data_IF_136046408482
#
_entry.id   IF_136046408482
#
_cell.length_a   1.000
_cell.length_b   1.000
_cell.length_c   1.000
_cell.angle_alpha   90.00
_cell.angle_beta   90.00
_cell.angle_gamma   90.00
#
_symmetry.space_group_name_H-M   'P 1'
#
loop_
_entity.id
_entity.type
_entity.pdbx_description
1 polymer ?
#
# COMPACT_ATOMS: atom_id res chain seq x y z
N UNK A 1 -3.62 1.66 9.27
CA UNK A 1 -3.09 1.03 10.76
C UNK A 1 -2.52 -0.30 10.26
N UNK A 2 -2.59 -1.03 8.92
CA UNK A 2 -1.66 -1.95 8.70
C UNK A 2 -0.17 -1.80 8.16
N UNK A 3 0.21 -1.10 8.11
CA UNK A 3 2.00 -0.16 7.25
C UNK A 3 2.30 -0.43 8.52
N UNK A 4 2.44 -0.84 10.10
CA UNK A 4 3.59 -0.20 10.91
C UNK A 4 4.15 -1.68 11.23
N UNK A 5 3.37 -2.74 10.99
CA UNK A 5 3.84 -4.16 11.46
C UNK A 5 5.15 -4.94 10.02
N UNK A 6 5.46 -4.02 9.10
CA UNK A 6 6.37 -4.20 8.23
C UNK A 6 6.05 -5.85 7.73
N UNK A 7 4.87 -6.72 7.28
CA UNK A 7 4.04 -7.41 6.84
C UNK A 7 2.76 -7.33 6.00
N UNK A 8 3.11 -7.17 4.80
CA UNK A 8 2.22 -6.80 4.24
C UNK A 8 0.94 -8.22 3.59
N UNK A 9 0.22 -7.99 3.97
CA UNK A 9 -0.93 -8.60 3.88
C UNK A 9 -1.15 -9.50 2.98
N UNK A 10 -0.65 -9.28 1.89
CA UNK A 10 -0.28 -9.68 0.44
C UNK A 10 0.67 -11.15 0.39
N UNK A 11 1.74 -10.82 1.22
CA UNK A 11 2.84 -11.89 1.53
C UNK A 11 2.51 -12.73 2.63
N UNK A 12 1.60 -12.52 3.15
CA UNK A 12 1.24 -13.36 4.45
C UNK A 12 -0.14 -14.30 3.66
N UNK A 13 -0.75 -13.96 2.49
CA UNK A 13 -2.11 -14.20 1.45
C UNK A 13 -1.13 -15.22 0.80
N UNK A 14 0.26 -14.95 -0.18
CA UNK A 14 0.84 -15.95 -1.18
C UNK A 14 1.63 -17.30 -0.22
N UNK A 15 1.68 -17.01 1.56
CA UNK A 15 2.48 -17.95 1.99
C UNK A 15 1.21 -18.82 2.56
N UNK A 16 -0.21 -18.33 2.83
CA UNK A 16 -0.90 -19.64 2.98
C UNK A 16 -1.79 -19.93 1.81
N UNK A 17 -1.65 -19.49 0.69
CA UNK A 17 -1.90 -20.31 -0.85
C UNK A 17 -0.75 -21.36 -0.43
N UNK A 18 0.75 -21.27 -0.43
CA UNK A 18 1.78 -22.33 -0.75
C UNK A 18 1.92 -23.10 0.22
N UNK A 19 1.04 -22.85 1.48
CA UNK A 19 0.98 -23.94 3.10
C UNK A 19 -0.29 -24.80 2.20
N UNK A 20 -1.58 -24.13 1.53
CA UNK A 20 -2.31 -25.05 1.01
C UNK A 20 -2.29 -25.88 0.26
N UNK A 21 -1.57 -25.87 -0.60
CA UNK A 21 -0.58 -26.64 -2.15
C UNK A 21 0.24 -27.56 -1.36
N UNK A 22 1.00 -27.27 -0.02
CA UNK A 22 1.40 -28.73 0.35
C UNK A 22 0.54 -29.50 0.73
N UNK A 23 -0.14 -28.54 2.08
CA UNK A 23 -1.18 -29.80 2.51
C UNK A 23 -2.18 -30.77 1.66
N UNK A 24 -2.17 -29.99 0.53
CA UNK A 24 -3.32 -30.07 -0.76
C UNK A 24 -2.90 -31.89 -1.09
N UNK A 25 -4.10 -32.91 -0.98
CA UNK A 25 -4.17 -34.20 -1.88
C UNK A 25 -2.97 -34.32 -3.29
N UNK A 26 -2.44 -34.68 -3.66
CA UNK A 26 -1.84 -34.70 -5.30
C UNK A 26 -2.77 -35.25 -5.99
N UNK A 27 -3.44 -36.49 -5.83
CA UNK A 27 -4.19 -37.11 -7.10
C UNK A 27 -5.64 -36.71 -7.00
N UNK A 28 -6.43 -36.01 -5.60
CA UNK A 28 -8.25 -36.42 -5.69
C UNK A 28 -8.45 -34.43 -5.86
N UNK A 29 -7.81 -33.28 -5.53
CA UNK A 29 -8.35 -32.56 -5.53
C UNK A 29 -7.53 -31.57 -6.37
N UNK A 30 -7.12 -31.77 -7.52
CA UNK A 30 -6.73 -31.03 -8.88
C UNK A 30 -7.56 -29.56 -8.90
N UNK A 31 -8.94 -30.00 -9.25
CA UNK A 31 -9.44 -28.34 -9.13
C UNK A 31 -9.38 -27.64 -8.18
N UNK A 32 -8.64 -27.70 -6.95
CA UNK A 32 -8.54 -27.01 -5.90
C UNK A 32 -7.14 -26.41 -5.72
N UNK A 33 -6.08 -27.47 -6.41
CA UNK A 33 -5.04 -26.67 -6.56
C UNK A 33 -4.68 -26.01 -7.55
N UNK A 34 -5.52 -26.57 -8.74
CA UNK A 34 -5.55 -25.13 -9.98
C UNK A 34 -6.05 -24.04 -9.47
N UNK A 35 -6.68 -23.97 -8.69
CA UNK A 35 -7.62 -22.76 -8.86
C UNK A 35 -6.60 -21.63 -7.38
N UNK A 36 -6.12 -22.91 -6.27
CA UNK A 36 -4.95 -21.63 -4.94
C UNK A 36 -3.75 -21.50 -6.11
N UNK A 37 -3.16 -22.47 -7.05
CA UNK A 37 -1.91 -21.70 -8.27
C UNK A 37 -2.49 -20.28 -9.04
N UNK A 38 -3.88 -20.43 -9.62
CA UNK A 38 -4.14 -19.33 -10.33
C UNK A 38 -4.16 -17.68 -9.16
N UNK A 39 -4.63 -18.25 -7.80
CA UNK A 39 -4.78 -17.05 -7.13
C UNK A 39 -3.28 -16.47 -6.45
N UNK A 40 -2.67 -17.50 -6.30
CA UNK A 40 -1.49 -17.09 -5.40
C UNK A 40 -0.79 -16.61 -6.83
N UNK A 41 -0.48 -16.75 -7.89
CA UNK A 41 0.24 -16.58 -9.14
C UNK A 41 -0.56 -15.00 -9.13
N UNK A 42 -1.64 -14.63 -9.19
CA UNK A 42 -2.74 -12.99 -9.10
C UNK A 42 -1.92 -12.42 -8.07
N UNK A 43 -1.68 -12.61 -6.84
CA UNK A 43 -1.35 -12.25 -5.82
C UNK A 43 -0.09 -12.16 -5.47
N UNK A 44 1.04 -12.74 -6.14
CA UNK A 44 2.45 -12.55 -6.02
C UNK A 44 2.53 -11.60 -7.42
N UNK A 45 2.07 -11.56 -8.40
CA UNK A 45 2.09 -10.42 -9.01
C UNK A 45 1.27 -9.14 -9.00
N UNK A 46 0.64 -9.00 -8.06
CA UNK A 46 0.05 -7.72 -7.15
C UNK A 46 0.84 -7.14 -6.53
N UNK A 47 1.70 -8.04 -5.37
CA UNK A 47 2.88 -7.77 -4.88
C UNK A 47 3.63 -6.99 -5.61
N UNK A 48 4.27 -7.24 -6.78
CA UNK A 48 5.40 -7.16 -7.67
C UNK A 48 6.38 -8.05 -8.31
N UNK A 49 5.68 -9.27 -7.38
CA UNK A 49 6.86 -10.70 -7.37
C UNK A 49 6.57 -11.39 -9.06
N UNK A 50 7.77 -12.15 -9.47
CA UNK A 50 7.35 -12.66 -10.65
C UNK A 50 7.27 -14.24 -10.29
N UNK A 51 6.46 -14.84 -10.21
CA UNK A 51 5.68 -16.21 -10.04
C UNK A 51 6.98 -17.31 -11.08
N UNK A 52 7.39 -18.22 -10.37
CA UNK A 52 8.57 -19.07 -11.16
C UNK A 52 7.98 -19.69 -12.12
N UNK A 53 8.99 -20.38 -12.91
CA UNK A 53 8.40 -20.89 -14.69
C UNK A 53 7.96 -22.58 -14.25
N UNK A 54 8.67 -23.00 -12.65
CA UNK A 54 8.19 -24.04 -12.48
C UNK A 54 6.76 -24.41 -12.46
N UNK A 55 6.12 -23.52 -11.77
CA UNK A 55 4.84 -23.63 -11.80
C UNK A 55 3.80 -23.97 -12.84
N UNK A 56 4.37 -23.49 -14.14
CA UNK A 56 3.54 -23.44 -15.08
C UNK A 56 4.02 -24.82 -15.96
N UNK A 57 5.02 -25.71 -15.70
CA UNK A 57 5.52 -26.87 -16.17
C UNK A 57 4.70 -27.76 -16.01
N UNK A 58 4.21 -27.88 -15.27
CA UNK A 58 3.57 -28.69 -14.83
C UNK A 58 2.43 -29.45 -15.29
N UNK A 59 2.73 -30.69 -15.59
CA UNK A 59 1.56 -31.13 -16.60
C UNK A 59 0.38 -31.37 -16.31
N UNK A 60 0.07 -31.50 -15.11
CA UNK A 60 -1.35 -31.48 -14.85
C UNK A 60 -2.26 -30.05 -15.08
N UNK A 61 -1.77 -28.98 -14.56
CA UNK A 61 -1.92 -27.48 -14.37
C UNK A 61 -1.36 -26.57 -15.69
N UNK A 62 -0.96 -27.17 -16.53
CA UNK A 62 -0.57 -26.55 -17.80
C UNK A 62 -1.43 -25.58 -19.06
N UNK A 63 -2.58 -26.16 -18.78
CA UNK A 63 -3.41 -25.84 -19.51
C UNK A 63 -4.33 -24.84 -18.65
N UNK A 64 -4.51 -24.82 -17.82
CA UNK A 64 -5.33 -24.20 -16.41
C UNK A 64 -4.64 -22.88 -16.48
N UNK A 65 -3.21 -23.27 -16.21
CA UNK A 65 -2.06 -21.66 -15.73
C UNK A 65 -1.29 -21.04 -17.61
N UNK A 66 -2.00 -21.66 -18.47
CA UNK A 66 -1.70 -20.82 -19.84
C UNK A 66 -2.12 -19.82 -19.69
N UNK A 67 -2.82 -18.67 -19.03
CA UNK A 67 -3.13 -17.65 -19.80
C UNK A 67 -2.73 -16.98 -18.74
N UNK A 68 -2.91 -17.73 -17.42
CA UNK A 68 -1.37 -16.50 -16.23
C UNK A 68 -0.06 -16.67 -16.79
N UNK A 69 0.25 -17.53 -17.42
CA UNK A 69 1.77 -16.94 -18.04
C UNK A 69 1.70 -16.47 -18.81
N UNK A 70 0.76 -16.22 -20.34
CA UNK A 70 1.15 -15.08 -20.81
C UNK A 70 0.66 -13.47 -20.10
N UNK A 71 0.01 -13.41 -19.27
CA UNK A 71 -0.19 -12.51 -18.28
C UNK A 71 0.87 -12.37 -17.44
N UNK A 72 1.81 -13.39 -16.68
CA UNK A 72 3.26 -13.33 -16.41
C UNK A 72 4.07 -12.45 -16.99
N UNK A 73 4.42 -12.96 -18.25
CA UNK A 73 5.54 -12.50 -19.24
C UNK A 73 5.07 -10.85 -19.37
N UNK A 74 4.06 -10.36 -19.61
CA UNK A 74 3.00 -9.30 -20.12
C UNK A 74 3.85 -8.18 -18.99
N UNK A 75 2.94 -8.36 -17.64
CA UNK A 75 3.62 -7.88 -16.26
C UNK A 75 5.14 -7.69 -15.95
N UNK A 76 6.18 -8.96 -16.41
CA UNK A 76 7.31 -9.22 -16.68
C UNK A 76 8.21 -7.79 -17.57
N UNK A 77 7.71 -7.62 -18.47
CA UNK A 77 7.83 -6.89 -19.65
C UNK A 77 7.74 -5.35 -18.99
N UNK A 78 6.85 -5.46 -18.39
CA UNK A 78 5.93 -4.38 -18.34
C UNK A 78 5.16 -3.69 -19.26
N UNK A 79 4.70 -4.21 -20.72
CA UNK A 79 4.17 -3.72 -22.01
C UNK A 79 2.48 -3.87 -21.53
N UNK A 80 2.22 -2.42 -21.45
CA UNK A 80 0.72 -1.86 -21.49
C UNK A 80 -0.23 -2.79 -22.34
N UNK A 81 0.81 -3.30 -24.09
CA UNK A 81 -0.71 -3.29 -25.04
C UNK A 81 -0.66 -5.25 -24.83
N UNK A 82 0.63 -5.96 -25.12
CA UNK A 82 0.71 -7.22 -24.44
C UNK A 82 -0.23 -7.42 -23.31
N UNK A 83 -0.49 -7.13 -22.37
CA UNK A 83 -1.50 -7.06 -21.08
C UNK A 83 -2.64 -6.69 -21.83
N UNK A 84 -2.89 -5.94 -22.49
CA UNK A 84 -4.34 -5.71 -22.86
C UNK A 84 -4.85 -6.68 -23.66
N UNK A 85 -4.27 -7.45 -25.09
CA UNK A 85 -4.39 -7.93 -25.68
C UNK A 85 -4.53 -9.43 -25.05
N UNK A 86 -3.54 -9.38 -23.88
CA UNK A 86 -3.91 -10.96 -23.45
C UNK A 86 -4.59 -10.88 -22.09
N UNK A 87 -5.67 -9.95 -21.69
CA UNK A 87 -6.42 -9.85 -21.11
C UNK A 87 -7.97 -10.07 -21.76
N UNK A 88 -8.07 -9.28 -23.29
CA UNK A 88 -8.93 -9.66 -24.22
C UNK A 88 -9.17 -10.97 -24.87
N UNK A 89 -7.66 -11.85 -24.86
CA UNK A 89 -7.41 -12.90 -25.54
C UNK A 89 -8.50 -13.93 -24.29
N UNK A 90 -8.53 -13.45 -23.25
CA UNK A 90 -8.67 -14.83 -22.40
C UNK A 90 -10.04 -14.16 -21.35
N UNK A 91 -10.49 -12.92 -21.61
CA UNK A 91 -11.58 -12.39 -21.16
C UNK A 91 -12.45 -13.66 -20.54
N UNK A 92 -12.96 -14.23 -21.01
CA UNK A 92 -13.85 -14.90 -21.03
C UNK A 92 -13.83 -16.29 -19.69
N UNK A 93 -11.89 -16.98 -19.59
CA UNK A 93 -11.62 -18.41 -19.40
C UNK A 93 -11.17 -16.91 -17.76
N UNK A 94 -10.90 -16.01 -17.35
CA UNK A 94 -10.78 -14.93 -16.45
C UNK A 94 -11.94 -14.70 -15.33
N UNK A 95 -13.40 -14.73 -16.74
CA UNK A 95 -14.79 -14.59 -15.88
C UNK A 95 -14.74 -15.75 -15.44
N UNK A 96 -14.85 -16.79 -15.90
CA UNK A 96 -15.20 -18.37 -15.78
C UNK A 96 -14.49 -18.95 -14.40
N UNK A 97 -13.27 -18.57 -14.06
CA UNK A 97 -12.48 -18.59 -12.75
C UNK A 97 -12.67 -17.45 -11.52
N UNK A 98 -13.54 -16.72 -12.09
CA UNK A 98 -13.97 -15.61 -10.81
C UNK A 98 -12.91 -14.65 -10.24
N UNK A 99 -11.76 -14.08 -11.64
CA UNK A 99 -10.75 -13.61 -11.15
C UNK A 99 -10.45 -12.41 -12.24
N UNK A 100 -11.69 -12.28 -13.09
CA UNK A 100 -11.11 -11.18 -14.22
C UNK A 100 -11.06 -9.62 -13.24
N UNK A 101 -11.48 -9.33 -12.04
CA UNK A 101 -11.67 -8.22 -11.49
C UNK A 101 -10.23 -7.93 -10.86
N UNK A 102 -9.31 -9.00 -10.13
CA UNK A 102 -8.44 -9.35 -9.65
C UNK A 102 -6.65 -8.82 -11.11
N UNK A 103 -7.48 -9.55 -11.84
CA UNK A 103 -6.52 -9.25 -13.49
C UNK A 103 -6.67 -7.88 -13.93
N UNK A 104 -8.02 -7.31 -13.62
CA UNK A 104 -7.87 -5.87 -13.97
C UNK A 104 -7.33 -4.78 -13.32
N UNK A 105 -6.83 -5.09 -11.73
CA UNK A 105 -6.11 -4.48 -11.04
C UNK A 105 -4.36 -4.71 -11.14
N UNK A 106 -3.84 -5.72 -11.89
CA UNK A 106 -2.77 -5.75 -12.12
C UNK A 106 -2.45 -4.66 -13.01
N UNK A 107 -3.10 -3.96 -14.10
CA UNK A 107 -2.63 -3.36 -15.06
C UNK A 107 -1.52 -2.31 -14.47
N UNK A 108 -1.86 -1.81 -13.19
CA UNK A 108 -1.15 -1.16 -13.04
C UNK A 108 0.11 -1.52 -12.09
N UNK A 109 0.30 -2.94 -11.45
CA UNK A 109 1.66 -3.21 -11.48
C UNK A 109 2.49 -3.73 -13.04
N UNK A 110 1.68 -3.46 -13.89
CA UNK A 110 2.37 -3.44 -15.27
C UNK A 110 3.07 -2.23 -15.12
N UNK A 111 2.42 -1.19 -15.10
CA UNK A 111 3.02 0.21 -14.88
C UNK A 111 3.94 0.41 -14.53
N UNK A 112 4.38 -0.18 -13.22
CA UNK A 112 5.11 -0.32 -11.89
C UNK A 112 6.27 -0.62 -12.64
N UNK A 113 5.85 -1.55 -13.36
CA UNK A 113 7.33 -2.64 -13.63
C UNK A 113 7.70 -2.03 -15.18
N UNK A 114 7.26 -1.13 -15.70
CA UNK A 114 7.48 -0.29 -16.98
C UNK A 114 8.51 0.48 -16.24
N UNK A 115 7.57 0.87 -15.40
CA UNK A 115 8.27 2.41 -14.81
C UNK A 115 9.79 2.14 -14.34
N UNK A 116 9.78 1.70 -13.19
CA UNK A 116 11.32 1.08 -13.05
C UNK A 116 11.98 0.39 -14.17
N UNK A 117 11.65 -0.38 -15.40
CA UNK A 117 12.80 -0.69 -16.29
C UNK A 117 13.27 0.75 -17.04
N UNK A 118 12.40 1.94 -16.97
CA UNK A 118 12.71 3.38 -17.36
C UNK A 118 13.50 3.86 -16.39
N UNK A 119 13.46 4.27 -15.32
CA UNK A 119 14.50 4.56 -14.46
C UNK A 119 15.75 3.61 -14.12
N UNK A 120 15.25 2.60 -14.30
CA UNK A 120 16.85 1.87 -14.80
C UNK A 120 17.74 2.21 -16.03
N UNK A 121 17.18 2.73 -17.06
CA UNK A 121 17.68 2.81 -18.45
C UNK A 121 18.36 3.74 -18.64
N UNK A 122 17.62 5.11 -17.62
CA UNK A 122 17.55 6.62 -18.03
C UNK A 122 17.51 7.50 -16.67
N UNK A 123 19.02 7.83 -16.63
CA UNK A 123 19.11 9.05 -15.84
C UNK A 123 17.97 10.22 -15.62
N UNK A 124 17.59 10.67 -16.65
CA UNK A 124 17.19 11.52 -16.59
C UNK A 124 15.91 11.35 -18.18
N UNK A 125 14.45 11.33 -17.54
CA UNK A 125 13.44 11.25 -18.95
C UNK A 125 12.49 12.23 -18.52
N UNK A 126 11.86 12.75 -19.95
CA UNK A 126 10.89 14.03 -19.98
C UNK A 126 9.63 12.94 -19.65
N UNK A 127 8.34 13.56 -19.35
CA UNK A 127 6.96 12.92 -18.73
C UNK A 127 6.22 12.80 -20.56
N UNK A 128 6.54 13.05 -21.66
CA UNK A 128 5.91 13.34 -22.75
C UNK A 128 6.97 11.67 -23.24
N UNK A 129 7.99 11.12 -22.83
CA UNK A 129 8.96 10.31 -23.52
C UNK A 129 8.09 8.97 -22.17
N UNK A 130 8.17 9.43 -21.60
CA UNK A 130 7.21 8.12 -20.72
C UNK A 130 5.74 7.99 -21.44
N UNK A 131 5.54 8.92 -21.07
CA UNK A 131 4.21 8.41 -22.04
C UNK A 131 3.78 7.93 -23.04
N UNK A 132 4.61 8.19 -24.13
CA UNK A 132 4.92 7.52 -25.81
C UNK A 132 5.12 6.30 -25.21
N UNK A 133 6.33 5.85 -24.20
CA UNK A 133 6.56 4.32 -24.22
C UNK A 133 5.93 3.37 -23.18
N UNK A 134 5.15 4.46 -21.95
CA UNK A 134 4.23 3.58 -21.50
C UNK A 134 2.51 3.48 -22.41
N UNK A 135 2.74 4.25 -23.36
CA UNK A 135 1.33 4.57 -24.20
C UNK A 135 0.30 4.64 -22.95
N UNK A 136 0.80 6.00 -22.74
CA UNK A 136 -0.47 6.41 -21.64
C UNK A 136 -0.96 7.59 -22.37
N UNK A 137 -2.85 7.98 -22.22
CA UNK A 137 -3.03 9.28 -22.67
C UNK A 137 -2.82 10.36 -22.15
N UNK A 138 -2.20 10.87 -21.25
CA UNK A 138 -1.64 12.37 -21.28
C UNK A 138 -0.09 12.36 -20.28
N UNK A 139 0.35 13.59 -20.47
CA UNK A 139 1.54 13.26 -19.92
C UNK A 139 1.31 14.01 -18.37
N UNK A 140 0.32 14.40 -18.08
CA UNK A 140 -0.50 14.36 -16.52
C UNK A 140 -0.63 13.05 -15.87
N UNK A 141 -0.75 11.84 -16.56
CA UNK A 141 -0.90 10.39 -15.98
C UNK A 141 0.25 10.55 -15.80
N UNK A 142 0.91 10.08 -16.75
CA UNK A 142 2.94 9.64 -16.59
C UNK A 142 3.53 9.98 -15.04
N UNK A 143 3.18 12.02 -15.16
CA UNK A 143 3.58 12.40 -13.92
C UNK A 143 2.76 11.97 -12.14
N UNK A 144 1.41 11.55 -12.80
CA UNK A 144 0.64 11.03 -11.76
C UNK A 144 1.01 9.79 -11.48
N UNK A 145 1.79 8.93 -12.01
CA UNK A 145 1.83 7.27 -12.08
C UNK A 145 3.20 7.27 -11.90
N UNK A 146 4.40 8.35 -12.19
CA UNK A 146 5.70 8.58 -11.47
C UNK A 146 5.49 8.69 -9.94
N UNK A 147 4.80 9.74 -9.21
CA UNK A 147 4.91 10.13 -8.25
C UNK A 147 4.33 9.41 -7.29
N UNK A 148 3.07 8.45 -7.67
CA UNK A 148 3.09 7.24 -7.14
C UNK A 148 4.12 5.99 -6.85
N UNK A 149 4.72 5.50 -8.17
CA UNK A 149 5.74 4.59 -7.96
C UNK A 149 6.65 5.14 -6.76
N UNK A 150 7.21 6.33 -7.22
CA UNK A 150 8.13 7.17 -6.23
C UNK A 150 7.35 6.80 -4.58
N UNK A 151 6.33 7.29 -4.17
CA UNK A 151 5.28 7.23 -2.91
C UNK A 151 5.38 5.66 -2.63
N UNK A 152 5.26 4.96 -3.08
CA UNK A 152 4.96 3.44 -3.32
C UNK A 152 6.89 2.57 -3.05
N UNK A 153 7.49 3.53 -2.95
CA UNK A 153 8.97 2.70 -3.56
C UNK A 153 9.58 2.09 -3.95
N UNK A 154 8.70 2.08 -5.30
CA UNK A 154 8.85 1.33 -6.68
C UNK A 154 10.26 1.64 -7.14
N UNK A 155 10.48 2.87 -7.52
CA UNK A 155 11.55 3.81 -8.29
C UNK A 155 11.83 4.83 -7.01
N UNK A 156 13.32 5.09 -7.11
CA UNK A 156 14.00 6.18 -6.32
C UNK A 156 14.60 7.46 -7.39
N UNK A 157 13.09 8.22 -7.52
CA UNK A 157 13.87 9.39 -8.55
C UNK A 157 13.17 10.78 -7.93
N UNK A 158 13.26 12.13 -8.43
CA UNK A 158 13.15 12.70 -8.03
C UNK A 158 12.13 13.69 -9.39
N UNK A 159 11.25 14.27 -9.21
CA UNK A 159 9.68 15.07 -9.80
C UNK A 159 9.86 16.19 -10.08
N UNK A 160 10.54 17.06 -11.14
CA UNK A 160 10.30 17.99 -11.71
C UNK A 160 9.06 18.79 -12.57
N UNK A 161 8.21 19.26 -11.43
CA UNK A 161 6.85 19.77 -12.76
C UNK A 161 7.32 20.89 -13.50
N UNK A 162 7.86 21.46 -13.20
CA UNK A 162 8.34 22.78 -14.01
C UNK A 162 8.99 22.75 -15.32
N UNK A 163 10.20 21.55 -15.41
CA UNK A 163 10.97 21.38 -16.40
C UNK A 163 10.09 19.75 -17.40
N UNK A 164 9.13 19.41 -16.29
CA UNK A 164 8.52 18.58 -17.14
C UNK A 164 9.34 17.00 -16.79
N UNK A 165 10.02 16.61 -16.40
CA UNK A 165 11.27 15.52 -16.36
C UNK A 165 11.14 14.61 -14.95
N UNK A 166 11.58 13.27 -14.86
CA UNK A 166 11.89 12.50 -14.11
C UNK A 166 13.45 12.47 -14.01
N UNK A 167 14.08 12.61 -12.61
CA UNK A 167 15.45 12.44 -12.75
C UNK A 167 15.61 11.27 -11.96
N UNK A 168 16.37 10.10 -11.96
CA UNK A 168 16.56 8.96 -11.16
C UNK A 168 17.57 9.19 -10.64
N UNK A 169 16.81 8.55 -9.12
CA UNK A 169 18.66 8.98 -8.28
C UNK A 169 19.37 7.71 -8.62
N UNK A 170 20.92 7.80 -8.56
CA UNK A 170 21.85 6.64 -8.52
C UNK A 170 21.94 6.08 -6.93
N UNK A 171 21.49 4.61 -7.38
CA UNK A 171 21.53 4.01 -5.53
C UNK A 171 22.68 3.82 -4.93
N UNK A 172 22.28 4.83 -3.52
CA UNK A 172 23.81 4.65 -3.39
C UNK A 172 23.77 3.64 -1.65
N UNK A 173 24.73 3.65 -1.03
CA UNK A 173 24.93 2.86 -0.14
C UNK A 173 24.24 3.01 0.73
N UNK A 174 22.98 2.68 1.04
CA UNK A 174 21.81 3.13 2.26
C UNK A 174 22.31 2.91 3.40
N UNK A 175 23.45 1.68 3.78
CA UNK A 175 23.72 2.07 5.01
C UNK A 175 25.03 2.59 5.57
N UNK A 176 25.39 3.20 4.31
CA UNK A 176 26.04 4.41 5.04
C UNK A 176 25.56 5.64 4.96
N UNK A 177 24.29 5.37 4.92
CA UNK A 177 23.32 6.99 5.60
C UNK A 177 22.74 6.66 6.69
N UNK A 178 22.03 7.35 7.34
CA UNK A 178 21.43 8.05 8.67
C UNK A 178 19.77 7.10 8.17
N UNK A 179 19.39 6.50 6.99
CA UNK A 179 17.90 6.13 6.84
C UNK A 179 17.89 4.78 7.54
N UNK A 180 18.88 3.70 7.96
CA UNK A 180 18.62 2.63 8.37
C UNK A 180 18.42 3.04 10.07
N UNK A 181 19.22 4.02 10.48
CA UNK A 181 19.12 4.49 12.21
C UNK A 181 17.05 4.86 12.12
N UNK A 182 17.12 5.52 11.55
CA UNK A 182 15.62 6.69 11.43
C UNK A 182 14.39 4.94 11.35
N UNK A 183 14.68 4.38 10.02
CA UNK A 183 13.89 3.40 10.17
C UNK A 183 13.90 2.16 11.67
N UNK A 184 14.81 2.12 11.74
CA UNK A 184 15.05 0.93 13.22
C UNK A 184 14.29 2.21 14.62
N UNK A 185 14.45 3.49 14.82
CA UNK A 185 14.00 4.24 15.35
C UNK A 185 12.51 4.09 15.54
N UNK A 186 12.08 4.43 14.25
CA UNK A 186 10.54 4.29 14.27
C UNK A 186 9.77 2.94 14.49
N UNK A 187 10.81 2.15 14.40
CA UNK A 187 10.30 0.79 15.24
C UNK A 187 10.04 0.65 16.52
N UNK A 188 11.28 0.79 16.54
CA UNK A 188 11.13 0.76 18.59
C UNK A 188 10.44 1.84 19.01
N UNK A 189 9.99 3.14 18.37
CA UNK A 189 8.90 3.54 18.91
C UNK A 189 7.57 3.52 19.06
N UNK A 190 7.61 2.77 17.96
CA UNK A 190 5.96 2.26 17.45
C UNK A 190 5.71 0.91 18.18
N UNK A 191 6.83 0.06 18.43
CA UNK A 191 7.08 -0.90 19.38
C UNK A 191 6.78 -0.38 21.24
N UNK A 192 7.68 0.60 21.63
CA UNK A 192 7.25 1.06 22.84
C UNK A 192 5.80 1.89 23.06
N UNK A 193 4.97 2.44 22.10
CA UNK A 193 3.72 3.03 22.36
C UNK A 193 3.16 1.55 22.51
N UNK A 194 3.48 1.03 21.71
CA UNK A 194 2.01 -0.53 21.94
C UNK A 194 2.42 -1.42 23.02
N UNK A 195 3.70 -1.41 23.19
CA UNK A 195 3.79 -2.40 24.99
C UNK A 195 2.88 -1.12 26.12
N UNK A 196 3.48 0.42 25.88
CA UNK A 196 2.97 1.54 26.89
C UNK A 196 1.23 1.04 27.30
N UNK A 197 0.70 1.28 25.76
CA UNK A 197 -0.82 0.82 25.70
C UNK A 197 -1.30 -0.21 25.90
N UNK A 198 -0.60 -1.18 25.96
CA UNK A 198 -1.07 -2.59 26.30
C UNK A 198 -0.84 -3.03 28.22
N UNK A 199 0.55 -2.60 28.54
CA UNK A 199 0.39 -2.23 30.02
C UNK A 199 -0.69 -1.17 30.34
N UNK A 200 -1.26 -0.02 30.13
CA UNK A 200 -2.42 0.74 30.57
C UNK A 200 -3.65 -0.25 30.53
N UNK A 201 -3.91 -1.17 29.40
CA UNK A 201 -5.02 -1.47 28.78
C UNK A 201 -5.52 -2.35 30.73
N UNK A 202 -4.17 -3.45 30.68
CA UNK A 202 -4.49 -4.73 31.39
C UNK A 202 -4.07 -3.84 33.11
N UNK A 203 -3.85 -2.57 33.30
CA UNK A 203 -4.14 -1.83 34.55
C UNK A 203 -5.48 -1.49 34.67
N UNK A 204 -6.53 -0.95 33.90
CA UNK A 204 -7.41 -0.67 33.79
C UNK A 204 -8.29 -1.45 33.02
N UNK A 205 -8.75 -2.46 33.70
CA UNK A 205 -9.66 -3.67 32.69
C UNK A 205 -10.81 -2.48 32.59
N UNK A 206 -11.47 -3.05 31.03
CA UNK A 206 -12.67 -1.88 30.54
C UNK A 206 -13.79 -2.50 31.61
N UNK A 207 -14.02 -1.59 32.53
CA UNK A 207 -15.60 -1.77 33.27
C UNK A 207 -16.55 -2.05 32.09
N UNK A 208 -17.65 -3.00 32.80
CA UNK A 208 -18.76 -2.80 31.78
C UNK A 208 -19.71 -1.63 31.67
N UNK A 209 -20.05 -1.73 30.29
CA UNK A 209 -20.53 -0.91 29.33
C UNK A 209 -21.11 0.24 29.67
N UNK A 210 -21.31 0.19 31.52
CA UNK A 210 -22.24 1.32 32.27
C UNK A 210 -21.38 2.72 31.94
N UNK A 211 -20.52 2.90 31.79
CA UNK A 211 -19.27 3.91 32.01
C UNK A 211 -19.28 4.80 31.02
N UNK A 212 -19.61 4.58 29.44
CA UNK A 212 -20.12 5.40 28.32
C UNK A 212 -21.22 6.27 28.41
N UNK A 213 -22.45 5.92 29.03
CA UNK A 213 -23.61 6.56 29.67
C UNK A 213 -23.14 7.66 30.44
N UNK A 214 -22.41 7.38 31.74
CA UNK A 214 -21.51 8.23 32.84
C UNK A 214 -20.43 9.60 32.49
N UNK A 215 -20.00 9.26 31.39
CA UNK A 215 -18.88 9.88 30.90
C UNK A 215 -19.83 11.12 29.66
N UNK A 216 -20.71 10.68 29.38
CA UNK A 216 -21.68 11.37 28.29
C UNK A 216 -22.33 12.18 28.85
N UNK A 217 -22.94 11.93 30.45
CA UNK A 217 -23.67 12.57 31.09
C UNK A 217 -22.92 13.70 32.09
N UNK A 218 -21.50 13.32 32.12
CA UNK A 218 -20.92 14.83 32.82
C UNK A 218 -20.19 15.43 31.43
N UNK A 219 -19.81 15.03 30.23
CA UNK A 219 -19.36 15.86 29.77
C UNK A 219 -21.10 17.05 29.55
N UNK A 220 -22.20 16.44 29.52
CA UNK A 220 -23.22 17.42 28.98
C UNK A 220 -23.70 18.66 30.18
N UNK A 221 -23.18 17.76 31.52
CA UNK A 221 -23.05 18.35 32.78
C UNK A 221 -22.05 19.65 32.66
N UNK A 222 -20.82 19.69 31.99
CA UNK A 222 -19.64 20.90 32.29
C UNK A 222 -20.13 21.22 30.97
N UNK A 223 -20.59 21.04 30.03
CA UNK A 223 -21.31 22.08 29.24
C UNK A 223 -22.36 23.26 29.41
N UNK A 224 -23.34 22.78 30.45
CA UNK A 224 -24.88 23.90 30.96
C UNK A 224 -23.50 24.33 31.94
N UNK A 225 -23.22 24.03 33.08
CA UNK A 225 -21.63 24.77 34.12
C UNK A 225 -21.60 26.10 33.36
N UNK A 226 -20.54 25.71 32.15
CA UNK A 226 -19.59 26.17 31.65
C UNK A 226 -20.30 27.87 30.58
N UNK A 227 -22.15 27.53 30.60
CA UNK A 227 -23.04 28.45 30.20
C UNK A 227 -22.91 29.07 31.02
N UNK A 228 -23.36 28.67 32.29
CA UNK A 228 -24.09 29.96 33.37
C UNK A 228 -23.24 30.43 34.09
N UNK A 229 -21.99 29.88 33.74
CA UNK A 229 -20.42 30.92 34.33
C UNK A 229 -20.40 32.21 33.50
N UNK A 230 -20.71 32.96 32.02
CA UNK A 230 -20.62 33.72 31.29
C UNK A 230 -21.85 34.52 31.04
N UNK A 231 -22.34 34.49 32.50
CA UNK A 231 -23.83 35.45 32.37
C UNK A 231 -23.58 36.55 33.94
N UNK A 232 -22.35 36.39 34.63
CA UNK A 232 -22.23 37.25 35.48
C UNK A 232 -20.56 37.93 35.38
N UNK A 233 -20.76 38.91 34.47
CA UNK A 233 -20.33 40.39 34.58
C UNK A 233 -20.49 41.13 34.34
N UNK A 234 -20.99 42.02 35.09
CA UNK A 234 -21.19 43.51 34.79
C UNK A 234 -19.93 44.30 35.29
N UNK A 235 -19.88 45.49 34.50
CA UNK A 235 -18.56 45.97 34.49
C UNK A 235 -18.68 46.83 35.53
N UNK A 236 -17.74 46.95 37.08
CA UNK A 236 -17.14 48.09 38.07
C UNK A 236 -15.86 48.72 37.68
N UNK A 237 -16.58 50.08 36.76
CA UNK A 237 -15.46 50.98 36.97
C UNK A 237 -14.56 51.27 38.15
N UNK A 238 -13.27 51.50 38.61
CA UNK A 238 -13.12 52.77 39.14
C UNK A 238 -11.36 52.87 39.01
N UNK A 239 -11.09 53.95 38.86
CA UNK A 239 -9.49 54.94 39.44
C UNK A 239 -9.29 54.12 40.37
N UNK A 240 -7.64 54.15 40.29
CA UNK A 240 -6.84 54.93 40.89
C UNK A 240 -5.13 54.91 41.02
N UNK A 241 -4.47 55.64 40.29
CA UNK A 241 -3.01 56.32 40.88
C UNK A 241 -2.23 55.27 41.66
N UNK A 242 -1.19 56.14 40.64
CA UNK A 242 0.25 56.27 41.35
C UNK A 242 0.80 55.40 42.28
N UNK A 243 2.52 54.66 42.44
CA UNK A 243 3.85 55.22 42.54
C UNK A 243 4.25 54.57 42.81
N UNK A 244 5.52 54.55 41.85
CA UNK A 244 6.65 54.89 42.19
C UNK A 244 7.45 54.11 43.64
N UNK A 245 8.42 53.55 42.34
CA UNK A 245 10.17 53.36 43.64
C UNK A 245 10.20 52.01 43.77
N UNK A 246 11.64 51.86 43.47
CA UNK A 246 12.87 51.45 43.49
C UNK A 246 13.06 50.35 42.53
#
# INVERSE_FOLDING_TARGET
MSVALGVDVSSLLSCLFQQALRKAPQRTARGFRIATQQLDCLVQLLIGEVPERSLFNNIDTREALGPYLELTQAVRLGELVAFTTAVEKHSERFTQDGNYSLVQRLRHSVIKTGLRNISLSYSRISFKDIATKLRLDTEQDAEYMCAKAIRDGVIEATLNHDEGYLASNTSGNVYSTTQPQEQFHQRIEFCLAVHNDAVKAMQYPPKEAVVLDDVAAKASKDKEDAKDSDSKAEPDDDDDAMEEDE
#
